data_IF_196632396196
#
_entry.id   IF_196632396196
#
_cell.length_a   1.000
_cell.length_b   1.000
_cell.length_c   1.000
_cell.angle_alpha   90.00
_cell.angle_beta   90.00
_cell.angle_gamma   90.00
#
_symmetry.space_group_name_H-M   'P 1'
#
loop_
_entity.id
_entity.type
_entity.pdbx_description
1 polymer ?
#
# COMPACT_ATOMS: atom_id res chain seq x y z
N UNK A 1 14.46 8.66 1.98
CA UNK A 1 13.23 8.65 1.24
C UNK A 1 12.15 9.09 1.64
N UNK A 2 10.74 9.29 1.08
CA UNK A 2 9.95 9.61 2.13
C UNK A 2 9.20 8.79 0.87
N UNK A 3 8.25 7.79 1.01
CA UNK A 3 7.34 6.52 0.58
C UNK A 3 5.87 6.50 1.16
N UNK A 4 4.83 6.95 0.12
CA UNK A 4 3.65 6.56 0.52
C UNK A 4 3.55 5.15 1.06
N UNK A 5 2.48 4.91 1.50
CA UNK A 5 2.22 2.99 1.45
C UNK A 5 0.64 3.19 1.49
N UNK A 6 0.04 2.60 0.99
CA UNK A 6 -1.32 2.12 0.49
C UNK A 6 -1.71 0.38 0.79
N UNK A 7 -2.81 0.27 1.44
CA UNK A 7 -3.58 -0.92 1.44
C UNK A 7 -4.56 -1.18 0.78
N UNK A 8 -4.39 -1.89 -0.92
CA UNK A 8 -5.85 -2.09 -1.38
C UNK A 8 -6.34 -3.22 -1.97
N UNK A 9 -7.49 -3.20 -1.54
CA UNK A 9 -8.92 -4.23 -2.43
C UNK A 9 -9.41 -5.33 -1.08
N UNK A 10 -9.76 -6.64 -1.01
CA UNK A 10 -10.26 -6.91 -0.02
C UNK A 10 -8.94 -7.14 1.18
N UNK A 11 -9.85 -6.85 2.46
CA UNK A 11 -8.58 -7.20 3.70
C UNK A 11 -8.16 -8.98 3.68
N UNK A 12 -7.09 -9.01 4.57
CA UNK A 12 -6.24 -10.26 4.24
C UNK A 12 -5.75 -10.38 5.59
N UNK A 13 -5.41 -11.54 6.42
CA UNK A 13 -4.29 -11.94 7.17
C UNK A 13 -3.11 -11.73 6.89
N UNK A 14 -2.27 -10.63 7.62
CA UNK A 14 -0.76 -10.12 7.30
C UNK A 14 -0.45 -8.65 6.53
N UNK A 15 -1.76 -7.79 6.16
CA UNK A 15 -1.67 -6.87 5.88
C UNK A 15 -0.74 -6.05 6.73
N UNK A 16 -1.08 -5.93 7.95
CA UNK A 16 -0.39 -5.01 9.34
C UNK A 16 0.97 -5.69 9.73
N UNK A 17 1.55 -6.94 8.79
CA UNK A 17 2.69 -7.44 9.26
C UNK A 17 3.76 -7.64 8.02
N UNK A 18 3.14 -6.66 7.04
CA UNK A 18 3.63 -6.37 5.65
C UNK A 18 4.08 -4.83 5.37
N UNK A 19 2.96 -4.11 6.60
CA UNK A 19 3.17 -2.19 6.27
C UNK A 19 4.64 -2.08 7.62
N UNK A 20 4.32 -2.61 8.70
CA UNK A 20 5.66 -3.63 9.41
C UNK A 20 6.63 -3.65 9.00
N UNK A 21 7.13 -4.57 8.59
CA UNK A 21 7.99 -5.10 7.67
C UNK A 21 8.77 -3.71 6.91
N UNK A 22 8.18 -3.26 6.23
CA UNK A 22 8.14 -2.36 5.20
C UNK A 22 9.00 -1.01 5.99
N UNK A 23 7.92 -0.39 6.92
CA UNK A 23 8.01 0.44 7.77
C UNK A 23 9.59 0.40 8.34
N UNK A 24 9.74 -0.67 9.40
CA UNK A 24 11.13 -1.19 9.71
C UNK A 24 12.09 -1.51 9.25
N UNK A 25 12.35 -1.54 8.12
CA UNK A 25 13.33 -2.05 6.98
C UNK A 25 14.30 -0.99 6.35
N UNK A 26 12.91 0.01 5.79
CA UNK A 26 13.11 1.27 5.54
C UNK A 26 13.66 2.08 6.29
N UNK A 27 12.82 2.68 7.67
CA UNK A 27 13.34 3.56 8.74
C UNK A 27 14.87 3.17 9.47
N UNK A 28 14.79 1.69 9.78
CA UNK A 28 16.01 1.46 10.11
C UNK A 28 17.28 1.23 9.56
N UNK A 29 17.16 0.81 7.88
CA UNK A 29 18.07 0.59 7.43
C UNK A 29 19.24 1.34 6.88
N UNK A 30 17.66 2.57 5.93
CA UNK A 30 17.71 2.99 5.21
C UNK A 30 17.07 5.08 5.55
N UNK A 31 17.12 4.77 6.75
CA UNK A 31 16.60 6.50 7.46
C UNK A 31 15.61 6.83 6.12
N UNK A 32 14.25 5.72 5.96
CA UNK A 32 13.23 6.47 4.62
C UNK A 32 12.21 6.83 6.25
N UNK A 33 11.38 7.65 5.76
CA UNK A 33 9.95 8.54 6.43
C UNK A 33 8.75 7.38 5.63
N UNK A 34 7.95 7.06 6.39
CA UNK A 34 6.67 6.82 5.49
C UNK A 34 5.59 6.83 5.85
N UNK A 35 4.82 7.56 4.97
CA UNK A 35 3.06 7.82 5.07
C UNK A 35 2.36 6.79 4.21
N UNK A 36 1.40 6.45 5.66
CA UNK A 36 0.02 5.71 5.42
C UNK A 36 -1.37 6.04 4.82
N UNK A 37 -1.60 6.48 3.69
CA UNK A 37 -2.83 6.63 3.54
C UNK A 37 -3.96 5.43 3.31
N UNK A 38 -5.33 6.45 4.46
CA UNK A 38 -6.31 5.55 4.53
C UNK A 38 -7.02 5.68 3.58
N UNK A 39 -7.70 4.10 3.67
CA UNK A 39 -8.44 3.98 2.44
C UNK A 39 -8.15 4.02 0.88
N UNK A 40 -6.53 3.43 0.98
CA UNK A 40 -6.21 3.23 -0.34
C UNK A 40 -5.69 3.95 -1.37
N UNK A 41 -6.59 4.13 -2.48
CA UNK A 41 -6.45 5.46 -3.18
C UNK A 41 -6.87 6.76 -3.01
N UNK A 42 -8.54 6.45 -2.11
CA UNK A 42 -9.13 7.68 -1.63
C UNK A 42 -8.41 8.33 -1.00
N UNK A 43 -8.00 7.91 -0.35
CA UNK A 43 -6.91 8.73 0.65
C UNK A 43 -5.87 9.23 0.14
N UNK A 44 -5.13 8.82 -0.80
CA UNK A 44 -4.06 9.58 -1.84
C UNK A 44 -4.89 10.91 -1.90
N UNK A 45 -5.81 11.04 -2.81
CA UNK A 45 -6.84 11.89 -3.59
C UNK A 45 -7.56 12.87 -2.78
N UNK A 46 -7.76 12.27 -1.47
CA UNK A 46 -7.98 13.61 -0.41
C UNK A 46 -6.90 13.72 0.51
N UNK A 47 -6.03 13.43 0.23
CA UNK A 47 -4.64 13.63 1.37
C UNK A 47 -5.00 13.37 2.99
N UNK A 48 -5.28 12.49 2.80
CA UNK A 48 -5.65 11.37 4.39
C UNK A 48 -4.91 10.38 4.59
N UNK A 49 -3.60 10.93 5.21
CA UNK A 49 -2.74 9.74 5.74
C UNK A 49 -2.20 9.94 7.06
N UNK A 50 -1.49 9.20 8.05
CA UNK A 50 -1.09 8.94 8.99
C UNK A 50 0.70 8.89 8.65
N UNK A 51 1.68 9.24 9.65
CA UNK A 51 2.77 9.08 9.67
C UNK A 51 3.08 7.45 10.26
N UNK A 52 3.90 6.74 9.52
CA UNK A 52 4.19 5.37 10.02
C UNK A 52 5.79 5.43 10.10
N UNK A 53 5.72 4.55 11.43
CA UNK A 53 7.62 5.07 12.27
C UNK A 53 7.32 3.63 12.73
N UNK A 54 8.35 3.11 13.03
CA UNK A 54 9.04 1.89 13.95
C UNK A 54 7.76 1.86 15.31
N UNK A 55 7.57 3.23 15.85
CA UNK A 55 7.25 3.57 17.07
C UNK A 55 5.59 3.26 16.79
N UNK A 56 5.03 3.31 15.92
CA UNK A 56 3.41 3.28 15.94
C UNK A 56 3.16 2.21 14.73
N UNK A 57 4.25 0.97 14.26
CA UNK A 57 4.10 0.03 14.25
C UNK A 57 4.51 -1.16 14.94
N UNK A 58 4.68 -1.09 16.33
CA UNK A 58 4.91 -1.74 17.60
C UNK A 58 3.65 -2.41 18.12
N UNK A 59 3.96 -3.93 18.41
CA UNK A 59 2.55 -4.76 18.18
C UNK A 59 1.63 -5.27 17.31
N UNK A 60 2.30 -4.64 15.56
CA UNK A 60 0.90 -4.60 14.90
C UNK A 60 1.56 -6.13 13.98
N UNK A 61 2.83 -6.91 14.60
CA UNK A 61 3.18 -8.06 13.73
C UNK A 61 1.95 -8.90 14.06
N UNK A 62 0.89 -9.32 14.85
CA UNK A 62 0.23 -10.51 15.38
C UNK A 62 -1.01 -9.70 14.89
N UNK A 63 -1.23 -8.88 14.74
CA UNK A 63 -2.72 -8.27 14.54
C UNK A 63 -3.27 -8.56 13.03
N UNK A 64 -4.04 -8.53 13.39
CA UNK A 64 -4.59 -9.33 11.35
C UNK A 64 -5.65 -7.32 10.65
N UNK A 65 -6.32 -7.37 10.06
CA UNK A 65 -6.60 -6.75 9.34
C UNK A 65 -5.88 -5.62 8.87
N UNK A 66 -5.75 -3.89 8.58
CA UNK A 66 -4.81 -2.99 8.47
C UNK A 66 -5.08 -1.79 8.84
N UNK A 67 -4.14 -1.31 9.62
CA UNK A 67 -4.60 -0.07 10.42
C UNK A 67 -4.67 1.05 9.57
N UNK A 68 -3.82 1.25 8.44
CA UNK A 68 -4.55 2.16 7.33
C UNK A 68 -5.84 2.02 6.63
N UNK A 69 -6.38 0.62 7.08
CA UNK A 69 -7.72 0.55 5.57
C UNK A 69 -7.64 0.12 4.68
N UNK A 70 -8.66 -0.22 4.45
CA UNK A 70 -8.39 -0.70 2.96
C UNK A 70 -9.56 -0.39 1.88
N UNK A 71 -9.94 -0.06 0.66
CA UNK A 71 -10.84 0.25 -0.19
C UNK A 71 -10.57 -0.42 -1.39
N UNK A 72 -11.94 -0.51 -2.35
CA UNK A 72 -11.61 -0.94 -3.68
C UNK A 72 -12.06 0.58 -4.42
N UNK A 73 -11.04 1.15 -5.40
CA UNK A 73 -11.65 1.99 -6.44
C UNK A 73 -9.81 2.68 -6.90
N UNK A 74 -10.19 3.42 -7.76
CA UNK A 74 -9.06 4.25 -8.98
C UNK A 74 -9.05 5.54 -8.55
N UNK A 75 -7.77 5.81 -8.98
CA UNK A 75 -7.58 7.14 -9.24
C UNK A 75 -8.32 7.55 -11.01
N UNK A 76 -7.98 6.43 -11.71
CA UNK A 76 -8.84 6.34 -13.43
C UNK A 76 -10.20 6.37 -13.35
N UNK A 77 -11.23 6.06 -12.19
CA UNK A 77 -12.47 6.65 -11.56
C UNK A 77 -13.04 8.03 -12.01
N UNK A 78 -11.40 8.98 -12.19
CA UNK A 78 -11.68 10.42 -11.87
C UNK A 78 -11.01 10.51 -13.07
N UNK A 79 -11.70 11.65 -13.99
CA UNK A 79 -10.77 12.38 -15.26
C UNK A 79 -9.55 12.86 -15.05
N UNK A 80 -9.33 13.54 -13.38
CA UNK A 80 -7.96 14.15 -13.46
C UNK A 80 -7.28 13.42 -12.32
N UNK A 81 -7.64 11.92 -11.90
CA UNK A 81 -7.44 11.08 -10.86
C UNK A 81 -5.12 11.05 -10.87
N UNK A 82 -4.75 10.36 -12.15
CA UNK A 82 -3.38 10.50 -11.85
C UNK A 82 -2.86 12.30 -11.94
N UNK A 83 -3.50 13.26 -12.42
CA UNK A 83 -2.63 14.69 -12.13
C UNK A 83 -2.58 14.53 -10.77
N UNK A 84 -4.10 14.28 -10.08
CA UNK A 84 -4.00 14.97 -8.65
C UNK A 84 -3.47 13.67 -7.67
N UNK A 85 -3.27 12.63 -8.25
CA UNK A 85 -1.93 11.62 -7.48
C UNK A 85 -0.47 12.40 -7.65
N UNK A 86 -0.05 12.97 -8.83
CA UNK A 86 1.53 13.40 -9.01
C UNK A 86 1.44 14.31 -7.93
N UNK A 87 0.33 15.46 -8.45
CA UNK A 87 -0.08 16.91 -7.13
C UNK A 87 0.54 16.47 -5.99
N UNK A 88 -0.33 15.24 -4.92
CA UNK A 88 0.04 14.98 -3.64
C UNK A 88 1.44 14.38 -3.85
N UNK A 89 1.95 13.71 -4.74
CA UNK A 89 3.13 13.28 -4.54
C UNK A 89 4.04 14.80 -4.04
N UNK A 90 3.61 15.79 -5.31
CA UNK A 90 4.68 16.68 -4.95
C UNK A 90 4.42 17.59 -3.68
N UNK A 91 3.56 17.76 -3.23
CA UNK A 91 3.16 18.44 -1.98
C UNK A 91 3.99 18.08 -0.89
N UNK A 92 3.76 16.89 -1.04
CA UNK A 92 4.24 15.66 0.02
C UNK A 92 5.24 15.15 0.36
N UNK A 93 6.10 15.59 -0.76
CA UNK A 93 7.60 15.68 -1.32
C UNK A 93 7.73 13.63 -1.11
N UNK A 94 6.79 13.01 -1.92
CA UNK A 94 6.97 11.60 -1.95
C UNK A 94 7.87 11.22 -2.91
N UNK A 95 9.10 10.09 -2.99
CA UNK A 95 9.71 9.79 -3.85
C UNK A 95 8.97 8.60 -4.57
N UNK A 96 8.09 8.01 -3.90
CA UNK A 96 7.32 6.97 -4.76
C UNK A 96 6.31 5.77 -3.51
N UNK A 97 5.91 4.98 -4.10
CA UNK A 97 5.06 4.33 -3.11
C UNK A 97 5.03 3.09 -3.21
N UNK A 98 4.86 2.34 -2.16
CA UNK A 98 4.43 1.09 -1.67
C UNK A 98 3.07 0.29 -1.95
N UNK A 99 2.85 -0.23 -2.97
CA UNK A 99 0.91 -0.47 -2.78
C UNK A 99 1.05 -2.17 -2.41
N UNK A 100 0.23 -2.30 -1.16
CA UNK A 100 0.07 -4.21 -0.77
C UNK A 100 -1.37 -4.11 -1.46
N UNK A 101 -1.83 -4.83 -2.36
CA UNK A 101 -2.65 -5.59 -3.09
C UNK A 101 -3.08 -6.04 -3.57
N UNK A 102 -4.51 -6.69 -4.42
CA UNK A 102 -4.47 -7.88 -5.63
C UNK A 102 -4.47 -7.61 -6.87
N UNK A 103 -4.78 -7.98 -7.75
CA UNK A 103 -4.90 -7.44 -8.88
C UNK A 103 -5.22 -6.36 -9.37
N UNK A 104 -6.23 -5.56 -9.10
CA UNK A 104 -6.68 -4.71 -9.15
C UNK A 104 -6.06 -3.68 -8.49
N UNK A 105 -5.34 -3.30 -7.28
CA UNK A 105 -4.43 -2.78 -6.93
C UNK A 105 -3.32 -2.49 -7.75
N UNK A 106 -2.77 -3.66 -7.89
CA UNK A 106 -1.20 -3.27 -8.61
C UNK A 106 -1.20 -3.05 -9.75
N UNK A 107 -2.86 -3.50 -10.49
CA UNK A 107 -3.03 -3.25 -12.30
C UNK A 107 -3.03 -1.48 -12.11
N UNK A 108 -3.44 -0.80 -11.07
CA UNK A 108 -3.67 0.61 -11.31
C UNK A 108 -2.07 1.17 -10.48
N UNK A 109 -1.26 0.46 -10.19
CA UNK A 109 -0.22 1.11 -9.55
C UNK A 109 0.62 1.05 -10.70
N UNK A 110 0.46 -0.14 -11.53
CA UNK A 110 1.48 -0.53 -12.90
C UNK A 110 0.92 0.82 -13.74
N UNK A 111 -0.45 1.31 -14.08
CA UNK A 111 -0.74 2.42 -15.00
C UNK A 111 -0.78 3.53 -14.46
N UNK A 112 -0.02 3.40 -13.20
CA UNK A 112 0.06 4.96 -12.76
C UNK A 112 1.34 5.60 -13.11
N UNK A 113 2.24 4.31 -12.57
CA UNK A 113 3.72 4.40 -13.73
C UNK A 113 3.81 4.54 -15.10
N UNK A 114 3.25 3.94 -15.71
CA UNK A 114 3.27 4.27 -17.20
C UNK A 114 3.05 5.59 -17.73
N UNK A 115 1.76 6.50 -16.75
CA UNK A 115 0.94 7.31 -16.95
C UNK A 115 2.04 8.70 -16.78
N UNK A 116 2.11 8.67 -15.67
CA UNK A 116 2.99 9.66 -14.71
C UNK A 116 4.20 9.31 -14.55
N UNK A 117 4.67 7.83 -15.00
CA UNK A 117 6.18 8.29 -14.13
C UNK A 117 5.91 7.68 -12.90
N UNK A 118 5.33 7.66 -11.83
CA UNK A 118 4.93 7.24 -10.73
C UNK A 118 5.51 6.28 -10.09
N UNK A 119 7.31 6.37 -9.49
CA UNK A 119 7.75 5.11 -8.55
C UNK A 119 7.18 4.47 -7.75
N UNK A 120 6.71 2.78 -8.54
CA UNK A 120 6.20 2.01 -7.27
C UNK A 120 6.76 0.90 -7.45
N UNK A 121 6.51 0.06 -5.80
CA UNK A 121 7.05 -1.57 -5.75
C UNK A 121 5.47 -1.84 -5.12
N UNK A 122 4.96 -2.68 -6.45
CA UNK A 122 3.28 -3.90 -5.73
C UNK A 122 4.19 -4.82 -4.89
N UNK A 123 3.52 -5.41 -3.67
CA UNK A 123 3.13 -6.12 -3.23
C UNK A 123 2.14 -7.08 -2.74
N UNK A 124 2.24 -8.21 -3.66
CA UNK A 124 0.76 -9.08 -3.96
C UNK A 124 0.30 -9.87 -2.46
N UNK A 125 -0.74 -9.78 -2.88
CA UNK A 125 -1.73 -9.81 -1.48
C UNK A 125 -3.52 -10.37 -2.06
N UNK A 126 -3.60 -11.51 -1.76
CA UNK A 126 -4.81 -11.98 -2.27
C UNK A 126 -5.08 -13.40 -1.03
N UNK A 127 -6.12 -13.30 -0.24
CA UNK A 127 -6.96 -14.35 -0.26
C UNK A 127 -7.00 -16.21 -0.60
N UNK A 128 -7.17 -15.70 -2.10
CA UNK A 128 -7.83 -16.72 -3.00
C UNK A 128 -6.30 -17.16 -3.68
N UNK A 129 -5.33 -16.95 -3.53
CA UNK A 129 -4.07 -17.00 -3.97
C UNK A 129 -4.00 -17.33 -5.10
N UNK A 130 -4.39 -16.99 -5.99
CA UNK A 130 -4.76 -16.21 -7.35
C UNK A 130 -4.23 -15.35 -8.37
N UNK A 131 -3.17 -14.94 -7.64
CA UNK A 131 -1.87 -13.96 -8.25
C UNK A 131 -1.01 -14.92 -9.65
N UNK A 132 -1.25 -14.39 -10.76
CA UNK A 132 -0.29 -14.66 -11.96
C UNK A 132 1.22 -14.34 -11.23
N UNK A 133 2.20 -15.34 -11.53
CA UNK A 133 4.17 -15.19 -10.84
C UNK A 133 3.86 -15.04 -9.86
N UNK A 134 3.13 -15.40 -8.68
CA UNK A 134 3.43 -15.76 -6.88
C UNK A 134 3.14 -17.37 -6.87
N UNK A 135 4.18 -17.64 -6.00
CA UNK A 135 3.65 -19.64 -5.70
C UNK A 135 3.08 -19.15 -4.65
N UNK A 136 3.14 -18.77 -3.47
CA UNK A 136 1.98 -17.95 -2.43
C UNK A 136 2.04 -16.76 -1.55
N UNK A 137 0.60 -16.28 -1.75
CA UNK A 137 0.95 -14.97 -1.31
C UNK A 137 0.39 -14.95 0.50
N UNK A 138 0.80 -14.01 0.91
CA UNK A 138 1.08 -13.82 2.53
C UNK A 138 -0.93 -13.98 2.50
N UNK A 139 -1.72 -15.21 3.67
CA UNK A 139 -3.09 -14.72 4.37
C UNK A 139 -3.43 -15.87 3.89
N UNK A 140 -3.38 -16.43 2.47
CA UNK A 140 -3.96 -17.46 2.11
C UNK A 140 -3.91 -18.49 3.71
N UNK A 141 -2.61 -19.14 4.06
CA UNK A 141 -2.44 -20.47 4.69
C UNK A 141 -3.26 -20.16 5.86
N UNK A 142 -2.95 -18.67 6.54
CA UNK A 142 -3.58 -18.50 7.72
C UNK A 142 -5.07 -18.39 7.62
N UNK A 143 -5.65 -18.20 6.59
CA UNK A 143 -7.46 -17.76 6.33
C UNK A 143 -7.70 -19.24 6.32
N UNK A 144 -6.99 -20.90 5.98
CA UNK A 144 -7.29 -21.80 5.91
C UNK A 144 -7.58 -22.13 7.17
N UNK A 145 -6.89 -21.97 8.22
CA UNK A 145 -6.30 -22.19 9.38
C UNK A 145 -7.23 -22.01 10.42
N UNK A 146 -7.56 -20.98 10.22
CA UNK A 146 -8.64 -20.14 11.02
C UNK A 146 -10.73 -21.11 10.72
#
# INVERSE_FOLDING_TARGET
MRIGVLTGGGDCPGLNAVIRAVVRKGSVDFDDEFVGFLDAWDGVLEKKFIELTVGTMRGMLPRGGTIIGTRRGSPFDHADGPQRVRNVCDELGLDGFVVIGGNGSLSVAAELHAQIGLPVVGVPKTIDNDIVGTDVCFGFNTAVQI
#
